data_IF_605191629019
#
_entry.id   IF_605191629019
#
_cell.length_a   1.000
_cell.length_b   1.000
_cell.length_c   1.000
_cell.angle_alpha   90.00
_cell.angle_beta   90.00
_cell.angle_gamma   90.00
#
_symmetry.space_group_name_H-M   'P 1'
#
loop_
_entity.id
_entity.type
_entity.pdbx_description
1 polymer ?
#
# COMPACT_ATOMS: atom_id res chain seq x y z
N UNK A 1 -40.68 -0.40 -17.66
CA UNK A 1 -41.50 -1.20 -16.85
C UNK A 1 -42.37 -0.79 -15.54
N UNK A 2 -42.00 0.50 -14.70
CA UNK A 2 -43.07 1.15 -13.69
C UNK A 2 -44.05 1.61 -14.91
N UNK A 3 -43.71 2.76 -15.77
CA UNK A 3 -44.73 3.24 -16.71
C UNK A 3 -45.54 2.75 -16.77
N UNK A 4 -45.32 0.98 -17.58
CA UNK A 4 -45.97 0.69 -17.88
C UNK A 4 -47.60 -0.23 -16.70
N UNK A 5 -46.57 -0.48 -15.92
CA UNK A 5 -47.64 -1.10 -14.63
C UNK A 5 -48.48 0.16 -14.00
N UNK A 6 -48.27 1.28 -14.34
CA UNK A 6 -49.02 2.23 -13.26
C UNK A 6 -50.43 2.75 -14.52
N UNK A 7 -50.02 2.83 -15.84
CA UNK A 7 -50.67 2.98 -16.70
C UNK A 7 -51.50 1.97 -16.92
N UNK A 8 -51.35 0.91 -17.11
CA UNK A 8 -52.25 -0.55 -16.42
C UNK A 8 -53.28 -0.33 -15.53
N UNK A 9 -52.57 -0.20 -14.51
CA UNK A 9 -53.15 -0.13 -12.81
C UNK A 9 -54.19 1.22 -13.28
N UNK A 10 -54.01 2.33 -13.95
CA UNK A 10 -55.13 3.48 -13.54
C UNK A 10 -56.34 2.97 -14.90
N UNK A 11 -55.81 2.45 -16.09
CA UNK A 11 -56.53 1.95 -16.47
C UNK A 11 -57.84 1.14 -16.41
N UNK A 12 -57.10 -0.59 -15.62
CA UNK A 12 -57.99 -0.93 -14.35
C UNK A 12 -58.96 -0.44 -13.56
N UNK A 13 -58.61 0.71 -13.09
CA UNK A 13 -59.16 1.77 -11.94
C UNK A 13 -60.63 2.65 -12.78
N UNK A 14 -60.13 3.03 -13.67
CA UNK A 14 -61.27 4.01 -14.46
C UNK A 14 -62.14 3.14 -15.32
N UNK A 15 -61.65 2.52 -16.07
CA UNK A 15 -62.29 1.97 -17.59
C UNK A 15 -63.78 1.14 -16.92
N UNK A 16 -63.10 0.03 -16.66
CA UNK A 16 -64.06 -0.84 -15.72
C UNK A 16 -65.03 -0.09 -14.49
N UNK A 17 -64.98 1.13 -13.90
CA UNK A 17 -65.70 1.74 -13.26
C UNK A 17 -66.90 2.71 -13.81
N UNK A 18 -66.19 2.86 -15.13
CA UNK A 18 -67.42 3.90 -15.82
C UNK A 18 -68.54 2.99 -16.36
N UNK A 19 -68.01 1.67 -16.86
CA UNK A 19 -69.57 0.71 -17.18
C UNK A 19 -69.94 0.16 -16.70
N UNK A 20 -69.60 -0.39 -14.63
CA UNK A 20 -69.87 -0.87 -14.10
C UNK A 20 -70.49 -0.66 -12.74
N UNK A 21 -70.10 1.00 -12.78
CA UNK A 21 -70.76 1.82 -11.76
C UNK A 21 -70.22 1.41 -10.31
N UNK A 22 -68.75 0.74 -10.41
CA UNK A 22 -68.27 0.21 -8.61
C UNK A 22 -67.19 0.78 -8.69
N UNK A 23 -67.01 1.74 -8.49
CA UNK A 23 -65.89 2.30 -8.21
C UNK A 23 -64.55 2.10 -6.76
N UNK A 24 -65.96 1.42 -5.54
CA UNK A 24 -64.58 0.86 -5.15
C UNK A 24 -64.24 -0.55 -4.76
N UNK A 25 -65.03 -1.33 -6.04
CA UNK A 25 -64.52 -2.33 -6.58
C UNK A 25 -63.43 -2.62 -7.60
N UNK A 26 -63.03 -1.57 -8.36
CA UNK A 26 -62.35 -1.35 -9.54
C UNK A 26 -60.81 -0.67 -8.74
N UNK A 27 -61.23 0.28 -8.00
CA UNK A 27 -59.92 0.81 -6.73
C UNK A 27 -58.93 0.19 -6.30
N UNK A 28 -59.94 -0.73 -5.60
CA UNK A 28 -59.06 -1.64 -4.91
C UNK A 28 -58.11 -2.86 -5.52
N UNK A 29 -59.30 -3.77 -6.28
CA UNK A 29 -58.65 -4.34 -7.28
C UNK A 29 -57.29 -4.03 -8.27
N UNK A 30 -57.34 -2.19 -8.67
CA UNK A 30 -56.38 -1.75 -9.76
C UNK A 30 -54.75 -1.65 -8.09
N UNK A 31 -55.25 -1.30 -6.90
CA UNK A 31 -54.08 -0.85 -5.46
C UNK A 31 -53.58 -2.73 -5.91
N UNK A 32 -54.72 -3.36 -5.82
CA UNK A 32 -53.72 -4.68 -5.28
C UNK A 32 -53.02 -4.79 -6.60
N UNK A 33 -53.37 -4.93 -7.47
CA UNK A 33 -52.42 -5.59 -9.55
C UNK A 33 -51.21 -4.56 -8.73
N UNK A 34 -50.92 -3.62 -8.24
CA UNK A 34 -50.04 -2.26 -8.24
C UNK A 34 -48.98 -2.91 -7.14
N UNK A 35 -49.68 -3.61 -6.26
CA UNK A 35 -48.69 -3.86 -5.13
C UNK A 35 -48.15 -5.38 -5.32
N UNK A 36 -48.99 -6.11 -6.04
CA UNK A 36 -48.39 -8.00 -6.78
C UNK A 36 -47.12 -7.51 -8.04
N UNK A 37 -47.28 -6.33 -8.57
CA UNK A 37 -46.79 -6.16 -9.88
C UNK A 37 -45.25 -5.49 -8.98
N UNK A 38 -45.09 -5.04 -7.82
CA UNK A 38 -43.83 -5.08 -7.45
C UNK A 38 -42.95 -5.71 -7.60
N UNK A 39 -42.04 -5.50 -8.10
CA UNK A 39 -40.45 -6.44 -8.07
C UNK A 39 -39.62 -6.63 -6.81
N UNK A 40 -40.67 -6.83 -5.91
CA UNK A 40 -40.21 -6.68 -4.24
C UNK A 40 -38.75 -7.89 -3.82
N UNK A 41 -39.24 -9.12 -4.83
CA UNK A 41 -38.16 -10.17 -4.62
C UNK A 41 -36.60 -9.45 -5.54
N UNK A 42 -36.33 -8.76 -6.44
CA UNK A 42 -35.71 -8.19 -7.43
C UNK A 42 -34.98 -7.01 -6.43
N UNK A 43 -36.05 -6.00 -6.06
CA UNK A 43 -35.08 -5.27 -5.19
C UNK A 43 -34.97 -5.80 -3.91
N UNK A 44 -34.93 -6.71 -3.08
CA UNK A 44 -34.32 -7.08 -1.94
C UNK A 44 -33.21 -8.18 -2.54
N UNK A 45 -33.35 -8.65 -3.38
CA UNK A 45 -32.15 -9.37 -4.01
C UNK A 45 -30.44 -9.12 -4.11
N UNK A 46 -30.94 -7.88 -4.83
CA UNK A 46 -29.57 -7.11 -5.22
C UNK A 46 -29.07 -6.72 -4.40
N UNK A 47 -29.46 -5.52 -3.04
CA UNK A 47 -28.64 -5.88 -1.91
C UNK A 47 -28.49 -6.61 -1.11
N UNK A 48 -28.56 -7.49 -0.92
CA UNK A 48 -28.21 -8.90 0.12
C UNK A 48 -27.52 -9.40 -1.18
N UNK A 49 -27.04 -9.40 -2.27
CA UNK A 49 -26.24 -10.50 -3.24
C UNK A 49 -24.70 -9.23 -2.48
N UNK A 50 -24.96 -7.83 -2.48
CA UNK A 50 -24.21 -7.55 -2.38
C UNK A 50 -23.25 -7.52 -0.93
N UNK A 51 -24.33 -7.04 -0.05
CA UNK A 51 -23.63 -7.75 0.99
C UNK A 51 -23.41 -9.25 1.65
N UNK A 52 -23.96 -9.89 0.93
CA UNK A 52 -23.30 -11.24 0.71
C UNK A 52 -22.10 -11.32 0.24
N UNK A 53 -21.85 -10.95 -0.56
CA UNK A 53 -20.52 -10.55 -1.66
C UNK A 53 -19.72 -10.48 -0.89
N UNK A 54 -19.67 -8.62 0.49
CA UNK A 54 -18.88 -7.89 1.10
C UNK A 54 -18.43 -8.88 2.00
N UNK A 55 -19.23 -9.52 2.26
CA UNK A 55 -19.11 -10.08 3.93
C UNK A 55 -18.22 -11.27 3.61
N UNK A 56 -18.30 -12.09 2.14
CA UNK A 56 -17.22 -13.07 1.87
C UNK A 56 -15.92 -12.90 1.61
N UNK A 57 -16.28 -11.57 0.81
CA UNK A 57 -14.56 -10.77 0.72
C UNK A 57 -14.17 -10.37 2.02
N UNK A 58 -14.55 -10.26 3.14
CA UNK A 58 -14.16 -10.19 4.23
C UNK A 58 -13.79 -11.10 5.23
N UNK A 59 -14.45 -12.58 4.91
CA UNK A 59 -13.86 -13.47 5.53
C UNK A 59 -12.54 -13.80 5.09
N UNK A 60 -12.46 -13.60 3.78
CA UNK A 60 -10.96 -13.77 3.18
C UNK A 60 -9.93 -12.55 3.05
N UNK A 61 -10.04 -11.77 4.06
CA UNK A 61 -9.49 -10.35 4.13
C UNK A 61 -9.17 -9.50 3.34
N UNK A 62 -10.52 -9.36 2.75
CA UNK A 62 -10.47 -8.55 1.52
C UNK A 62 -11.54 -7.71 1.65
N UNK A 63 -10.97 -5.94 1.92
CA UNK A 63 -12.10 -4.96 2.12
C UNK A 63 -12.90 -4.36 0.79
N UNK A 64 -13.53 -4.91 0.79
CA UNK A 64 -14.40 -3.96 -0.12
C UNK A 64 -15.31 -2.83 0.09
N UNK A 65 -14.91 -1.49 -0.75
CA UNK A 65 -15.43 -0.14 -0.26
C UNK A 65 -17.06 0.24 -1.33
N UNK A 66 -17.62 -0.93 -0.86
CA UNK A 66 -18.65 -1.03 -1.57
C UNK A 66 -19.06 -1.89 -2.36
N UNK A 67 -20.61 -1.71 -3.14
CA UNK A 67 -21.06 -2.72 -4.07
C UNK A 67 -20.49 -2.46 -5.13
N UNK A 68 -20.21 -1.09 -5.72
CA UNK A 68 -19.67 -1.04 -6.75
C UNK A 68 -17.97 -1.35 -7.24
N UNK A 69 -17.66 -1.44 -6.25
CA UNK A 69 -15.80 -2.31 -6.38
C UNK A 69 -16.10 -3.68 -6.76
N UNK A 70 -17.33 -4.58 -6.42
CA UNK A 70 -17.48 -5.94 -6.43
C UNK A 70 -18.27 -5.98 -7.76
N UNK A 71 -18.78 -4.62 -8.06
CA UNK A 71 -19.39 -4.84 -10.09
C UNK A 71 -18.03 -4.37 -10.66
N UNK A 72 -17.10 -3.58 -10.27
CA UNK A 72 -16.07 -2.89 -11.02
C UNK A 72 -14.85 -4.30 -11.40
N UNK A 73 -14.78 -5.30 -10.18
CA UNK A 73 -13.79 -6.13 -10.42
C UNK A 73 -14.88 -7.12 -11.69
N UNK A 74 -15.82 -7.27 -11.60
CA UNK A 74 -16.35 -8.30 -12.58
C UNK A 74 -16.04 -7.82 -14.12
N UNK A 75 -15.73 -6.50 -14.72
CA UNK A 75 -15.39 -6.08 -15.48
C UNK A 75 -13.73 -5.70 -16.00
N UNK A 76 -12.84 -5.77 -14.93
CA UNK A 76 -11.58 -5.68 -14.93
C UNK A 76 -10.86 -6.47 -16.13
N UNK A 77 -10.26 -5.51 -17.03
CA UNK A 77 -9.43 -5.74 -18.16
C UNK A 77 -7.89 -5.97 -18.05
N UNK A 78 -7.50 -5.16 -16.89
CA UNK A 78 -6.17 -5.14 -16.67
C UNK A 78 -5.80 -4.65 -15.06
N UNK A 79 -4.96 -5.57 -14.14
CA UNK A 79 -4.37 -4.88 -13.31
C UNK A 79 -3.34 -3.92 -12.72
N UNK A 80 -3.45 -3.13 -12.09
CA UNK A 80 -2.38 -2.29 -11.93
C UNK A 80 -1.55 -2.40 -10.52
N UNK A 81 -0.93 -3.22 -10.29
CA UNK A 81 -0.23 -3.30 -8.86
C UNK A 81 1.28 -2.62 -8.07
N UNK A 82 1.55 -1.78 -7.03
CA UNK A 82 2.27 -1.41 -6.53
C UNK A 82 3.37 -2.44 -6.19
N UNK A 83 4.66 -2.31 -5.82
CA UNK A 83 5.32 -3.40 -5.76
C UNK A 83 5.20 -3.40 -3.98
N UNK A 84 5.78 -2.42 -3.63
CA UNK A 84 6.26 -2.60 -1.98
C UNK A 84 5.15 -1.84 -1.30
N UNK A 85 5.02 -3.18 0.07
CA UNK A 85 3.77 -3.58 1.03
C UNK A 85 2.73 -3.64 0.15
N UNK A 86 2.36 -3.84 -1.38
CA UNK A 86 1.02 -4.59 -2.08
C UNK A 86 1.59 -5.93 -2.71
N UNK A 87 2.51 -6.06 -3.46
CA UNK A 87 3.20 -7.30 -3.59
C UNK A 87 4.04 -7.98 -2.90
N UNK A 88 5.07 -7.17 -2.40
CA UNK A 88 5.53 -7.70 -1.18
C UNK A 88 5.42 -7.09 0.28
N UNK A 89 5.86 -7.69 1.26
CA UNK A 89 5.65 -7.72 2.76
C UNK A 89 5.93 -5.79 3.34
N UNK A 90 6.83 -5.16 3.05
CA UNK A 90 7.03 -3.85 2.85
C UNK A 90 7.82 -4.24 3.74
N UNK A 91 9.16 -5.40 4.30
CA UNK A 91 9.31 -6.16 5.11
C UNK A 91 11.09 -5.30 4.22
N UNK A 92 11.82 -4.52 4.57
CA UNK A 92 13.57 -4.09 4.36
C UNK A 92 14.53 -5.09 4.64
N UNK A 93 15.45 -6.22 4.42
CA UNK A 93 16.16 -6.60 5.12
C UNK A 93 17.72 -6.63 4.51
N UNK A 94 18.81 -6.36 4.95
CA UNK A 94 19.68 -6.14 4.63
C UNK A 94 20.35 -7.51 3.99
N UNK A 95 21.15 -7.34 2.73
CA UNK A 95 21.16 -8.98 1.68
C UNK A 95 22.58 -8.85 2.17
N UNK A 96 23.16 -7.77 1.69
CA UNK A 96 24.72 -7.87 1.40
C UNK A 96 25.63 -7.03 2.34
N UNK A 97 26.65 -6.74 2.70
CA UNK A 97 27.71 -6.05 3.16
C UNK A 97 28.92 -6.38 2.39
N UNK A 98 29.31 -5.01 1.50
CA UNK A 98 30.60 -4.73 1.10
C UNK A 98 31.54 -3.84 1.68
N UNK A 99 32.66 -4.35 2.43
CA UNK A 99 33.53 -3.35 3.00
C UNK A 99 34.28 -3.06 1.83
N UNK A 100 35.01 -2.24 2.12
CA UNK A 100 36.48 -1.81 0.97
C UNK A 100 37.29 -1.09 1.63
N UNK A 101 38.82 -1.36 1.72
CA UNK A 101 39.80 -0.86 2.33
C UNK A 101 39.64 -1.32 3.32
N UNK A 102 40.10 -0.49 4.67
CA UNK A 102 40.27 -1.13 6.07
C UNK A 102 39.52 -1.57 6.96
N UNK A 103 38.14 -1.27 6.36
CA UNK A 103 36.71 -1.79 7.52
C UNK A 103 36.68 -2.88 6.75
N UNK A 104 36.06 -3.71 8.20
CA UNK A 104 34.94 -5.29 7.97
C UNK A 104 33.48 -4.63 7.87
N UNK A 105 32.92 -5.94 7.38
CA UNK A 105 31.56 -5.92 7.35
C UNK A 105 30.66 -5.43 8.63
N UNK A 106 31.22 -6.00 9.72
CA UNK A 106 30.66 -5.46 10.93
C UNK A 106 31.17 -4.40 11.04
N UNK A 107 32.22 -3.39 11.18
CA UNK A 107 32.64 -2.57 11.56
C UNK A 107 31.73 -0.60 10.84
N UNK A 108 31.58 -1.39 9.71
CA UNK A 108 30.27 -0.74 8.55
C UNK A 108 29.33 -0.93 9.28
N UNK A 109 28.64 -1.96 9.62
CA UNK A 109 27.29 -2.34 10.10
C UNK A 109 27.11 -1.39 11.29
N UNK A 110 28.13 -1.60 12.42
CA UNK A 110 28.02 -0.66 13.26
C UNK A 110 28.05 0.86 13.56
N UNK A 111 28.91 1.59 12.28
CA UNK A 111 28.37 2.79 12.00
C UNK A 111 27.82 3.10 11.54
N UNK A 112 27.04 2.31 10.24
CA UNK A 112 25.72 3.14 10.01
C UNK A 112 24.48 2.86 10.79
N UNK A 113 24.71 1.42 11.67
CA UNK A 113 23.46 1.62 12.65
C UNK A 113 23.70 2.35 13.29
N UNK A 114 24.60 3.21 14.13
CA UNK A 114 24.86 4.27 14.74
C UNK A 114 24.11 4.85 14.33
N UNK A 115 24.63 5.58 12.71
CA UNK A 115 24.19 6.85 11.94
C UNK A 115 22.48 6.75 11.87
N UNK A 116 21.69 5.83 11.75
CA UNK A 116 20.36 5.04 11.57
C UNK A 116 19.91 4.99 12.59
N UNK A 117 20.23 4.50 13.81
CA UNK A 117 19.38 5.00 15.05
C UNK A 117 18.14 5.60 15.46
N UNK A 118 18.03 6.80 14.75
CA UNK A 118 17.14 8.01 15.57
C UNK A 118 16.28 8.00 14.06
N UNK A 119 16.79 7.11 12.84
CA UNK A 119 15.85 7.61 12.05
C UNK A 119 14.63 6.68 11.54
N UNK A 120 13.31 7.14 11.01
CA UNK A 120 12.31 6.22 11.05
C UNK A 120 11.85 5.49 9.95
N UNK A 121 12.94 5.82 8.98
CA UNK A 121 12.80 5.30 7.45
C UNK A 121 13.05 3.98 8.06
N UNK A 122 11.92 2.83 6.85
CA UNK A 122 12.32 1.66 7.24
C UNK A 122 13.38 0.91 6.68
N UNK A 123 14.50 1.41 5.37
CA UNK A 123 15.68 1.04 5.69
C UNK A 123 16.84 1.11 6.69
N UNK A 124 16.87 2.21 7.37
CA UNK A 124 17.22 2.64 8.73
C UNK A 124 16.76 1.74 9.46
N UNK A 125 15.30 1.13 9.90
CA UNK A 125 14.94 0.10 10.82
C UNK A 125 15.89 -1.32 10.91
N UNK A 126 15.72 -1.17 9.20
CA UNK A 126 16.20 -2.68 9.07
C UNK A 126 17.80 -3.07 8.97
N UNK A 127 18.84 -1.93 8.64
CA UNK A 127 20.20 -1.77 9.23
C UNK A 127 20.31 -1.55 10.65
N UNK A 128 19.69 -1.35 11.46
CA UNK A 128 19.96 -1.11 12.99
C UNK A 128 19.42 -2.86 13.40
N UNK A 129 17.99 -3.20 12.69
CA UNK A 129 17.44 -4.57 13.16
C UNK A 129 18.86 -5.75 12.67
N UNK A 130 19.61 -5.62 11.83
CA UNK A 130 20.51 -6.48 11.31
C UNK A 130 21.72 -6.23 12.44
N UNK A 131 21.75 -4.99 12.95
CA UNK A 131 23.07 -4.77 13.63
C UNK A 131 22.64 -5.60 14.92
N UNK A 132 21.71 -5.43 15.98
CA UNK A 132 20.81 -5.63 17.08
C UNK A 132 21.13 -7.39 16.51
N UNK A 133 20.27 -7.95 15.58
CA UNK A 133 20.02 -9.40 15.25
C UNK A 133 21.72 -10.31 15.36
N UNK A 134 23.03 -9.07 14.58
CA UNK A 134 24.27 -10.18 14.71
C UNK A 134 24.97 -9.54 16.35
N UNK A 135 24.43 -8.94 17.29
CA UNK A 135 24.84 -8.72 18.41
C UNK A 135 26.19 -7.66 18.35
N UNK A 136 25.98 -6.62 17.62
CA UNK A 136 26.60 -5.74 16.86
C UNK A 136 26.76 -4.74 17.80
N UNK A 137 27.32 -4.15 18.90
CA UNK A 137 27.18 -2.82 19.46
C UNK A 137 27.65 -1.52 18.87
N UNK A 138 26.91 -0.61 18.46
CA UNK A 138 27.09 0.81 18.04
C UNK A 138 26.50 1.26 19.00
N UNK A 139 27.34 3.16 18.57
CA UNK A 139 27.74 4.31 19.60
C UNK A 139 26.74 5.02 18.70
N UNK A 140 26.34 6.07 19.27
CA UNK A 140 25.56 7.24 19.04
C UNK A 140 26.68 8.00 18.32
N UNK A 141 26.38 8.88 17.75
CA UNK A 141 27.41 10.08 16.62
C UNK A 141 27.64 11.08 17.42
N UNK A 142 28.98 11.69 17.50
CA UNK A 142 28.54 13.08 18.60
C UNK A 142 27.90 13.87 17.66
N UNK A 143 28.05 14.40 16.17
CA UNK A 143 27.12 15.34 15.63
C UNK A 143 26.10 14.57 14.79
N UNK A 144 25.13 14.97 14.24
CA UNK A 144 24.56 14.15 12.92
C UNK A 144 23.96 15.53 12.04
N UNK A 145 23.66 15.50 11.15
CA UNK A 145 23.21 16.00 9.91
C UNK A 145 22.22 14.97 9.11
N UNK A 146 21.25 15.71 8.77
CA UNK A 146 20.52 14.94 7.95
C UNK A 146 20.10 15.50 6.64
N UNK A 147 20.89 14.98 5.17
CA UNK A 147 20.87 16.15 4.16
C UNK A 147 19.30 15.36 3.27
N UNK A 148 18.29 15.82 3.60
CA UNK A 148 17.18 15.33 2.71
C UNK A 148 17.00 14.79 1.32
N UNK A 149 17.05 13.31 1.25
CA UNK A 149 16.76 12.89 -0.47
C UNK A 149 18.08 12.63 -0.58
N UNK A 150 19.42 12.83 0.47
CA UNK A 150 20.42 12.32 0.17
C UNK A 150 20.78 11.16 1.23
N UNK A 151 20.63 11.78 2.23
CA UNK A 151 21.19 10.94 3.74
C UNK A 151 21.74 11.41 4.91
N UNK A 152 22.79 10.56 5.59
CA UNK A 152 23.61 11.38 7.04
C UNK A 152 24.92 11.20 7.07
N UNK A 153 25.26 12.83 7.05
CA UNK A 153 26.33 13.04 7.69
C UNK A 153 26.76 13.11 9.20
N UNK A 154 27.32 12.38 9.62
CA UNK A 154 27.58 12.21 11.37
C UNK A 154 29.26 12.17 11.37
N UNK A 155 29.72 13.14 12.72
CA UNK A 155 31.02 12.82 13.54
C UNK A 155 30.85 11.46 14.46
N UNK A 156 31.27 10.68 14.16
CA UNK A 156 31.34 9.58 14.50
C UNK A 156 33.36 9.70 15.99
N UNK A 157 33.67 8.89 16.71
CA UNK A 157 34.85 8.50 17.04
C UNK A 157 35.62 8.38 16.11
N UNK A 158 35.26 7.48 15.02
CA UNK A 158 36.43 7.57 13.50
C UNK A 158 36.38 8.46 13.07
N UNK A 159 35.79 9.60 13.11
CA UNK A 159 36.16 10.87 11.94
C UNK A 159 34.86 10.92 11.21
N UNK A 160 34.49 11.82 10.44
CA UNK A 160 33.10 12.12 9.55
C UNK A 160 33.13 10.48 8.86
N UNK A 161 31.75 10.59 8.87
CA UNK A 161 31.01 9.39 8.14
C UNK A 161 29.98 9.98 7.39
N UNK A 162 29.91 9.25 6.31
CA UNK A 162 28.96 9.63 5.58
C UNK A 162 27.68 8.38 4.93
N UNK A 163 26.74 8.23 5.35
CA UNK A 163 25.96 7.01 5.48
C UNK A 163 24.70 7.75 4.36
N UNK A 164 24.66 7.03 2.95
CA UNK A 164 23.17 7.81 2.06
C UNK A 164 23.62 7.23 0.64
N UNK A 165 23.09 7.67 -0.23
CA UNK A 165 22.62 7.20 -2.00
C UNK A 165 23.84 7.66 -2.76
N UNK A 166 23.85 7.55 -3.86
CA UNK A 166 25.46 8.11 -4.60
C UNK A 166 25.40 9.75 -4.67
N UNK A 167 24.47 10.24 -4.46
CA UNK A 167 24.23 11.43 -4.72
C UNK A 167 25.10 12.17 -3.07
N UNK A 168 25.15 11.80 -2.01
CA UNK A 168 25.85 11.88 -0.82
C UNK A 168 27.30 12.13 -1.43
N UNK A 169 27.35 10.83 -1.51
CA UNK A 169 28.96 10.49 -2.27
C UNK A 169 29.56 11.49 -3.27
N UNK A 170 28.98 11.97 -4.40
CA UNK A 170 28.83 12.76 -4.91
C UNK A 170 29.08 14.37 -4.46
N UNK A 171 28.06 14.79 -3.79
CA UNK A 171 28.02 15.98 -3.22
C UNK A 171 29.58 16.06 -2.46
N UNK A 172 29.90 15.33 -1.59
CA UNK A 172 31.15 15.88 -0.86
C UNK A 172 32.38 14.95 -1.63
N UNK A 173 33.32 14.70 -3.10
CA UNK A 173 33.72 14.18 -3.88
C UNK A 173 34.12 12.95 -3.23
N UNK A 174 33.94 11.99 -2.47
CA UNK A 174 33.82 10.72 -2.69
C UNK A 174 33.96 10.05 -3.89
N UNK A 175 35.13 9.16 -4.64
CA UNK A 175 34.62 8.60 -5.51
C UNK A 175 34.43 7.30 -5.24
N UNK A 176 33.29 6.88 -5.60
CA UNK A 176 32.61 5.06 -5.58
C UNK A 176 33.54 4.71 -6.97
N UNK A 177 34.35 3.42 -6.86
CA UNK A 177 35.26 2.96 -8.12
C UNK A 177 33.54 2.23 -8.82
N UNK A 178 33.88 1.51 -10.04
CA UNK A 178 33.05 1.06 -10.77
C UNK A 178 32.20 0.09 -10.28
N UNK A 179 31.39 0.05 -9.47
CA UNK A 179 30.28 -0.90 -8.89
C UNK A 179 29.36 -1.23 -9.71
N UNK A 180 29.26 -2.56 -10.02
CA UNK A 180 27.75 -3.11 -10.61
C UNK A 180 26.79 -3.01 -10.03
N UNK A 181 26.18 -2.32 -10.83
CA UNK A 181 25.02 -1.41 -9.82
C UNK A 181 24.07 -3.23 -9.44
N UNK A 182 23.54 -2.74 -8.45
CA UNK A 182 22.55 -4.11 -8.25
C UNK A 182 21.32 -3.50 -8.93
N UNK A 183 21.16 -4.98 -9.35
CA UNK A 183 19.91 -5.29 -10.45
C UNK A 183 18.61 -5.04 -9.34
N UNK A 184 18.74 -5.19 -7.99
CA UNK A 184 17.27 -5.24 -7.00
C UNK A 184 17.84 -4.39 -5.64
N UNK A 185 17.28 -3.76 -5.50
CA UNK A 185 17.58 -3.30 -4.11
C UNK A 185 17.36 -1.99 -3.50
N UNK A 186 17.80 -1.57 -2.41
CA UNK A 186 18.39 0.12 -2.47
C UNK A 186 19.54 -0.18 -1.49
N UNK A 187 20.54 1.01 -2.45
CA UNK A 187 22.05 0.35 -1.89
C UNK A 187 22.06 2.13 -1.03
N UNK A 188 22.90 1.59 -0.04
CA UNK A 188 23.03 2.78 1.09
C UNK A 188 24.91 2.13 1.47
N UNK A 189 25.61 3.66 0.44
CA UNK A 189 27.14 3.84 0.69
C UNK A 189 27.60 4.28 1.95
N UNK A 190 28.24 4.31 2.27
CA UNK A 190 29.62 4.71 2.82
C UNK A 190 30.85 5.22 3.16
N UNK A 191 31.24 6.50 3.39
CA UNK A 191 32.18 6.78 3.24
C UNK A 191 33.02 7.47 4.67
N UNK A 192 34.14 7.15 5.06
CA UNK A 192 34.90 7.46 6.21
C UNK A 192 36.02 8.98 6.01
N UNK A 193 36.02 9.88 6.40
CA UNK A 193 37.34 11.11 6.53
C UNK A 193 37.42 10.87 4.78
N UNK A 194 36.29 10.96 4.14
CA UNK A 194 36.05 11.36 2.86
C UNK A 194 36.83 10.06 1.55
N UNK A 195 36.63 9.03 2.32
CA UNK A 195 37.15 8.28 1.79
C UNK A 195 35.90 6.96 1.32
N UNK A 196 35.89 6.06 0.58
CA UNK A 196 34.80 4.73 0.34
C UNK A 196 35.07 3.96 1.20
N UNK A 197 34.19 3.57 2.22
CA UNK A 197 34.19 2.47 3.26
C UNK A 197 33.73 0.92 2.60
N UNK A 198 32.63 1.57 1.70
CA UNK A 198 31.95 0.31 1.33
C UNK A 198 30.11 0.81 0.88
N UNK A 199 29.44 -0.41 0.86
CA UNK A 199 27.92 -0.29 0.72
C UNK A 199 27.14 -1.69 1.43
N UNK A 200 25.71 -0.99 1.32
CA UNK A 200 24.65 -2.55 1.93
C UNK A 200 23.59 -2.31 0.94
N UNK A 201 23.51 -3.29 0.63
CA UNK A 201 21.95 -3.29 -0.29
C UNK A 201 21.10 -4.33 0.57
N UNK A 202 20.21 -3.71 0.70
CA UNK A 202 18.79 -3.79 1.11
C UNK A 202 17.27 -3.59 -0.16
N UNK A 203 17.04 -4.84 0.55
CA UNK A 203 15.70 -4.87 -0.21
C UNK A 203 14.26 -5.91 0.12
N UNK A 204 13.24 -5.71 -0.40
CA UNK A 204 11.82 -5.88 0.31
C UNK A 204 12.05 -7.54 -0.02
N UNK A 205 11.14 -7.89 0.81
CA UNK A 205 11.20 -9.11 0.64
C UNK A 205 9.41 -9.66 0.47
#
# INVERSE_FOLDING_TARGET
>A
YTPCVVGIAVATAILPSLVTGNWHYWIYTAITFLVMSCPCALVLSIPLAFFSGIGAGSKKGILFKGGLSIEGLSKLGAVIMDKTGTITEGNFQLQKIVATGKYTENELLSMCAGCEQNSTHPIANSIVAAAKGREIQFEKPISLEEISGHGIVAEMPEGKVLCGNRKLMDKFGVTIGELKEAAYGSEVFMAVNGTFAGYMLISDT
#
